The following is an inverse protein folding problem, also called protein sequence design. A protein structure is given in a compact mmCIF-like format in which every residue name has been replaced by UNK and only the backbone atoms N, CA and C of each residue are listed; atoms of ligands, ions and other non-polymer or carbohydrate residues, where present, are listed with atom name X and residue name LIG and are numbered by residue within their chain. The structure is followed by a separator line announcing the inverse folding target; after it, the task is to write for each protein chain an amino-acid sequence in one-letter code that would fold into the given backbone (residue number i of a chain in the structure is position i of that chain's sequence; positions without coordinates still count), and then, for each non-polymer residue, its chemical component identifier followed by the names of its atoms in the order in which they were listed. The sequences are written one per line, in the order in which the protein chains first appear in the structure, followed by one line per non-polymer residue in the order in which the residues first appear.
data_IF_592109782338
#
_entry.id   IF_592109782338
#
_cell.length_a   1.000
_cell.length_b   1.000
_cell.length_c   1.000
_cell.angle_alpha   90.00
_cell.angle_beta   90.00
_cell.angle_gamma   90.00
#
_symmetry.space_group_name_H-M   'P 1'
#
loop_
_entity.id
_entity.type
_entity.pdbx_description
1 polymer ?
#
# COMPACT_ATOMS: atom_id res chain seq x y z
N UNK A 1 15.72 13.81 12.60
CA UNK A 1 14.56 14.11 11.26
C UNK A 1 13.52 13.60 11.77
N UNK A 2 12.75 14.06 12.16
CA UNK A 2 11.48 13.66 12.47
C UNK A 2 10.34 12.50 11.55
N UNK A 3 9.64 11.89 12.38
CA UNK A 3 9.26 10.52 11.25
C UNK A 3 7.52 10.56 12.11
N UNK A 4 6.96 10.01 10.71
CA UNK A 4 5.05 9.93 11.31
C UNK A 4 5.09 8.23 11.26
N UNK A 5 5.01 7.49 11.73
CA UNK A 5 4.59 6.03 11.49
C UNK A 5 2.66 6.27 11.45
N UNK A 6 2.40 5.97 10.52
CA UNK A 6 1.09 5.22 10.04
C UNK A 6 0.52 3.53 10.10
N UNK A 7 0.25 3.67 11.67
CA UNK A 7 0.21 2.15 12.14
C UNK A 7 -1.20 1.38 11.84
N UNK A 8 -1.22 0.71 10.36
CA UNK A 8 -2.35 -0.13 10.28
C UNK A 8 -3.02 -1.29 11.21
N UNK A 9 -2.20 -1.92 11.60
CA UNK A 9 -2.15 -2.49 12.26
C UNK A 9 -0.71 -3.45 12.75
N UNK A 10 -1.18 -4.55 14.06
CA UNK A 10 0.22 -4.28 14.73
C UNK A 10 0.73 -3.17 16.08
N UNK A 11 1.61 -3.68 16.53
CA UNK A 11 2.33 -3.21 17.59
C UNK A 11 3.53 -2.16 17.20
N UNK A 12 3.16 -0.52 17.53
CA UNK A 12 3.89 0.55 16.93
C UNK A 12 5.42 0.13 17.55
N UNK A 13 5.29 -0.18 19.08
CA UNK A 13 6.75 -0.30 19.76
C UNK A 13 8.03 -1.37 19.15
N UNK A 14 7.13 -2.95 18.46
CA UNK A 14 7.77 -3.47 17.72
C UNK A 14 8.27 -3.20 16.65
N UNK A 15 7.78 -2.42 15.94
CA UNK A 15 8.23 -2.09 14.32
C UNK A 15 8.82 -0.82 14.41
N UNK A 16 8.70 0.01 15.33
CA UNK A 16 9.73 1.37 15.82
C UNK A 16 11.38 0.66 16.29
N UNK A 17 11.29 -0.62 17.02
CA UNK A 17 12.62 -1.02 17.25
C UNK A 17 12.74 -1.53 16.65
N UNK A 18 12.54 -1.86 15.20
CA UNK A 18 13.92 -2.48 14.21
C UNK A 18 13.96 -0.94 13.04
N UNK A 19 13.57 0.00 13.50
CA UNK A 19 13.87 1.11 12.76
C UNK A 19 14.93 2.20 13.29
N UNK A 20 15.64 2.90 13.06
CA UNK A 20 16.83 3.85 13.18
C UNK A 20 16.02 4.90 13.96
N UNK A 21 16.62 5.29 15.30
CA UNK A 21 16.14 6.24 16.17
C UNK A 21 15.75 7.40 15.89
N UNK A 22 14.79 8.12 15.78
CA UNK A 22 13.81 8.99 15.47
C UNK A 22 12.49 9.49 15.97
N UNK A 23 12.73 11.25 16.41
CA UNK A 23 11.17 11.27 16.97
C UNK A 23 10.23 11.05 16.25
N UNK A 24 9.44 10.22 16.21
CA UNK A 24 8.38 9.91 15.67
C UNK A 24 7.18 9.82 16.28
N UNK A 25 6.14 10.34 15.76
CA UNK A 25 4.29 10.47 15.97
C UNK A 25 4.34 9.45 15.50
N UNK A 26 3.12 8.38 16.12
CA UNK A 26 2.48 7.37 15.67
C UNK A 26 0.97 7.85 15.48
N UNK A 27 0.56 7.61 14.39
CA UNK A 27 -0.84 7.63 14.10
C UNK A 27 -1.74 6.25 13.44
N UNK A 28 -2.60 6.01 14.02
CA UNK A 28 -3.05 4.95 13.85
C UNK A 28 -4.29 5.19 12.55
N UNK A 29 -4.25 4.44 11.97
CA UNK A 29 -4.96 4.29 10.15
C UNK A 29 -5.43 3.01 10.39
N UNK A 30 -6.91 2.54 10.33
CA UNK A 30 -7.58 1.61 9.69
C UNK A 30 -7.98 0.94 8.37
N UNK A 31 -7.60 0.07 8.15
CA UNK A 31 -8.65 -0.45 6.46
C UNK A 31 -9.88 0.39 6.13
N UNK A 32 -10.20 1.10 6.90
CA UNK A 32 -11.66 2.06 6.97
C UNK A 32 -11.39 3.09 6.53
N UNK A 33 -10.37 3.48 7.09
CA UNK A 33 -9.91 5.26 6.05
C UNK A 33 -8.91 5.06 4.94
N UNK A 34 -8.61 3.64 4.23
CA UNK A 34 -8.52 3.33 3.02
C UNK A 34 -9.62 3.27 1.95
N UNK A 35 -10.64 3.43 2.61
CA UNK A 35 -12.13 3.43 1.97
C UNK A 35 -12.37 4.76 0.86
N UNK A 36 -11.62 6.08 1.67
CA UNK A 36 -11.30 6.88 1.30
C UNK A 36 -9.74 7.60 0.68
N UNK A 37 -9.37 7.26 0.27
CA UNK A 37 -8.11 7.01 -0.44
C UNK A 37 -6.94 8.48 -0.66
N UNK A 38 -8.36 9.76 -0.82
CA UNK A 38 -7.96 11.05 -1.14
C UNK A 38 -7.68 11.97 0.24
N UNK A 39 -8.86 11.01 1.49
CA UNK A 39 -8.53 12.02 2.70
C UNK A 39 -7.26 11.43 2.73
N UNK A 40 -6.62 10.23 2.80
CA UNK A 40 -5.46 9.56 3.44
C UNK A 40 -4.60 10.62 2.66
N UNK A 41 -4.49 10.29 1.48
CA UNK A 41 -3.60 11.26 0.18
C UNK A 41 -3.43 12.58 0.69
N UNK A 42 -4.45 13.53 0.75
CA UNK A 42 -4.62 14.75 1.71
C UNK A 42 -3.29 14.92 3.11
N UNK A 43 -4.06 13.96 4.14
CA UNK A 43 -3.21 14.09 5.15
C UNK A 43 -1.88 14.04 4.82
N UNK A 44 -1.21 12.55 3.97
CA UNK A 44 0.22 12.83 3.68
C UNK A 44 1.06 13.82 3.07
N UNK A 45 0.27 14.46 1.81
CA UNK A 45 0.50 15.82 0.98
C UNK A 45 0.82 16.51 2.25
N UNK A 46 0.41 17.30 3.25
CA UNK A 46 0.64 17.40 4.57
C UNK A 46 1.73 17.59 5.73
N UNK A 47 2.20 16.44 5.56
CA UNK A 47 3.11 15.76 6.08
C UNK A 47 4.38 15.48 5.06
N UNK A 48 4.99 16.77 5.89
CA UNK A 48 6.70 17.25 5.59
C UNK A 48 8.08 16.38 5.91
N UNK A 49 7.72 14.77 6.91
CA UNK A 49 8.11 14.49 7.65
C UNK A 49 8.55 12.90 6.88
N UNK A 50 9.18 12.12 7.46
CA UNK A 50 9.62 10.87 6.97
C UNK A 50 8.15 9.88 7.02
N UNK A 51 7.85 9.51 5.74
CA UNK A 51 6.74 8.64 6.02
C UNK A 51 6.48 6.78 6.28
N UNK A 52 6.69 6.44 6.80
CA UNK A 52 6.56 5.08 7.40
C UNK A 52 4.76 4.31 7.95
N UNK A 53 4.62 3.70 7.16
CA UNK A 53 3.59 2.43 7.39
C UNK A 53 3.83 1.14 7.83
N UNK A 54 3.47 1.26 9.12
CA UNK A 54 3.39 -0.02 9.96
C UNK A 54 2.24 -1.08 9.70
N UNK A 55 3.04 -2.54 9.73
CA UNK A 55 1.72 -3.66 9.21
C UNK A 55 2.05 -4.56 10.23
N UNK A 56 1.04 -5.67 11.26
CA UNK A 56 1.71 -6.53 11.38
C UNK A 56 2.89 -7.84 10.70
N UNK A 57 2.48 -7.88 9.40
CA UNK A 57 3.05 -8.71 9.15
C UNK A 57 2.99 -8.12 7.04
N UNK A 58 3.91 -7.86 6.47
CA UNK A 58 4.46 -7.03 5.09
C UNK A 58 3.96 -8.22 4.16
N UNK A 59 3.89 -9.73 4.09
CA UNK A 59 3.36 -10.91 3.56
C UNK A 59 1.94 -10.69 3.12
N UNK A 60 0.71 -10.69 4.30
CA UNK A 60 -0.32 -10.79 4.45
C UNK A 60 -1.46 -9.25 4.29
N UNK A 61 0.26 -8.27 4.04
CA UNK A 61 -0.47 -6.70 3.70
C UNK A 61 -0.86 -7.05 1.92
N UNK A 62 -2.34 -7.48 2.20
CA UNK A 62 -3.11 -7.64 0.34
C UNK A 62 -3.06 -5.93 -0.13
N UNK A 63 -3.06 -5.16 0.98
CA UNK A 63 -3.29 -3.48 0.65
C UNK A 63 -2.05 -2.93 0.22
N UNK A 64 -0.99 -3.67 -0.30
CA UNK A 64 0.02 -2.93 -0.57
C UNK A 64 0.13 -1.54 -1.89
N UNK A 65 -1.08 -2.41 -2.82
CA UNK A 65 -0.86 -1.40 -4.21
C UNK A 65 -1.83 0.03 -3.49
N UNK A 66 -2.72 -0.19 -2.17
CA UNK A 66 -3.65 0.84 -2.07
C UNK A 66 -2.66 1.89 -1.49
N UNK A 67 -1.61 1.25 -0.37
CA UNK A 67 -0.87 2.04 0.36
C UNK A 67 0.28 2.43 -0.84
N UNK A 68 0.75 2.67 -1.27
CA UNK A 68 1.48 2.33 -2.18
C UNK A 68 0.79 3.92 -3.36
N UNK A 69 -0.42 3.33 -3.80
CA UNK A 69 -1.41 4.45 -4.09
C UNK A 69 -1.85 5.46 -3.91
N UNK A 70 -1.52 5.45 -2.27
CA UNK A 70 -1.75 6.93 -1.52
C UNK A 70 -0.61 7.93 -1.43
N UNK A 71 0.18 7.10 -1.33
CA UNK A 71 1.78 7.74 -1.06
C UNK A 71 2.24 8.49 -2.59
N UNK A 72 1.88 7.74 -3.76
CA UNK A 72 1.76 8.24 -5.14
C UNK A 72 0.81 9.66 -4.89
N UNK A 73 -0.66 9.92 -4.30
CA UNK A 73 -1.52 10.56 -4.97
C UNK A 73 -1.51 11.98 -3.81
N UNK A 74 -0.60 11.77 -2.51
CA UNK A 74 -0.54 12.49 -1.67
C UNK A 74 0.98 13.07 -1.99
N UNK A 75 1.79 13.09 -3.49
CA UNK A 75 2.62 13.61 -3.78
C UNK A 75 4.30 13.40 -2.84
N UNK A 76 4.18 12.40 -2.64
CA UNK A 76 5.19 11.30 -1.56
C UNK A 76 6.08 10.32 -2.24
N UNK A 77 7.83 11.20 -2.59
CA UNK A 77 8.48 10.33 -3.40
C UNK A 77 9.27 9.71 -2.65
N UNK A 78 8.91 9.49 -1.25
CA UNK A 78 9.80 8.89 0.09
C UNK A 78 9.27 8.18 0.66
N UNK A 79 8.92 6.99 0.90
CA UNK A 79 8.30 5.99 1.73
C UNK A 79 8.82 4.79 2.12
N UNK A 80 8.55 4.22 3.59
CA UNK A 80 8.91 2.86 4.04
C UNK A 80 7.21 2.36 4.31
N UNK A 81 7.24 1.08 3.94
CA UNK A 81 6.10 -0.16 4.81
C UNK A 81 7.14 -0.59 5.63
N UNK A 82 6.78 -0.77 6.83
CA UNK A 82 7.66 -1.69 7.74
C UNK A 82 6.81 -2.90 8.38
N UNK A 83 7.30 -3.87 9.11
CA UNK A 83 5.99 -4.63 9.85
C UNK A 83 7.09 -5.21 11.03
N UNK A 84 6.77 -5.52 12.15
CA UNK A 84 6.68 -6.20 13.38
C UNK A 84 7.93 -7.55 13.00
N UNK A 85 8.02 -7.59 11.55
CA UNK A 85 9.08 -8.84 12.41
C UNK A 85 10.41 -8.04 11.48
N UNK A 86 10.48 -7.09 11.22
CA UNK A 86 11.51 -5.91 10.61
C UNK A 86 11.98 -6.08 9.26
N UNK A 87 11.20 -6.49 8.65
CA UNK A 87 10.88 -6.51 7.36
C UNK A 87 10.46 -4.86 6.50
N UNK A 88 11.45 -4.62 5.37
CA UNK A 88 11.14 -3.09 4.81
C UNK A 88 10.80 -3.36 3.59
N UNK A 89 9.91 -2.28 2.81
CA UNK A 89 9.91 -1.81 1.83
C UNK A 89 9.95 -0.77 1.64
N UNK A 90 10.99 -0.26 1.23
CA UNK A 90 10.99 0.97 0.08
C UNK A 90 10.18 1.29 -0.76
N UNK A 91 9.09 2.58 -0.48
CA UNK A 91 8.62 2.85 -2.01
C UNK A 91 9.33 3.71 -2.84
N UNK A 92 9.26 3.38 -4.01
CA UNK A 92 9.55 4.58 -5.08
C UNK A 92 8.05 4.65 -5.97
N UNK A 93 8.05 6.17 -6.32
CA UNK A 93 6.70 6.53 -7.65
C UNK A 93 7.09 5.88 -8.81
N UNK A 94 8.56 5.54 -9.29
CA UNK A 94 9.00 5.50 -10.75
C UNK A 94 8.62 3.60 -10.48
N UNK A 95 9.08 3.06 -9.89
CA UNK A 95 8.72 1.66 -9.69
C UNK A 95 7.29 1.41 -9.32
N UNK A 96 6.53 2.19 -8.96
CA UNK A 96 4.92 2.15 -8.97
C UNK A 96 4.10 1.85 -9.62
N UNK A 97 4.96 3.44 -10.34
CA UNK A 97 3.72 3.39 -11.56
C UNK A 97 4.10 2.57 -12.96
N UNK A 98 5.82 2.47 -13.08
CA UNK A 98 6.10 1.11 -14.13
C UNK A 98 6.04 -0.18 -14.39
N UNK A 99 6.44 -0.36 -13.04
CA UNK A 99 6.12 -1.81 -12.47
C UNK A 99 4.95 -2.39 -11.85
N UNK A 100 4.77 -2.09 -10.25
CA UNK A 100 3.42 -2.68 -10.23
C UNK A 100 1.92 -1.94 -10.73
N UNK A 101 1.56 -0.84 -11.44
CA UNK A 101 0.17 -0.13 -11.95
C UNK A 101 0.17 -0.96 -13.53
N UNK A 102 1.55 -1.72 -14.30
CA UNK A 102 1.23 -2.12 -15.86
C UNK A 102 0.94 -3.57 -15.14
N UNK A 103 1.40 -4.25 -14.27
CA UNK A 103 0.97 -5.53 -13.89
C UNK A 103 -0.63 -5.73 -13.24
N UNK A 104 -0.81 -4.63 -12.17
CA UNK A 104 -2.41 -4.51 -12.39
C UNK A 104 -3.11 -4.46 -13.44
N UNK A 105 -2.94 -3.41 -14.60
CA UNK A 105 -3.87 -3.19 -15.40
C UNK A 105 -3.46 -5.12 -16.36
N UNK A 106 -2.48 -5.47 -16.68
CA UNK A 106 -2.26 -7.09 -17.23
C UNK A 106 -2.75 -8.36 -15.97
N UNK A 107 -3.09 -7.99 -15.08
CA UNK A 107 -3.53 -9.28 -14.44
C UNK A 107 -5.20 -8.74 -14.41
N UNK A 108 -5.73 -7.38 -14.24
CA UNK A 108 -7.27 -6.92 -14.46
C UNK A 108 -7.40 -7.38 -15.81
N UNK A 109 -6.86 -7.38 -17.42
CA UNK A 109 -6.78 -8.04 -18.47
C UNK A 109 -7.28 -9.19 -19.27
N UNK A 110 -6.14 -10.28 -17.96
CA UNK A 110 -5.87 -11.66 -18.27
C UNK A 110 -7.14 -11.80 -17.47
N UNK A 111 -7.76 -11.25 -16.26
CA UNK A 111 -9.05 -11.84 -15.97
C UNK A 111 -10.43 -11.69 -16.10
N UNK A 112 -10.45 -10.79 -17.45
CA UNK A 112 -10.99 -9.83 -17.96
C UNK A 112 -11.42 -11.02 -19.53
N UNK A 113 -10.27 -11.60 -19.82
CA UNK A 113 -9.88 -12.66 -21.07
C UNK A 113 -10.58 -13.95 -20.55
N UNK A 114 -10.57 -14.72 -19.62
CA UNK A 114 -10.56 -16.13 -18.51
C UNK A 114 -12.25 -15.51 -18.68
N UNK A 115 -12.80 -14.31 -18.24
CA UNK A 115 -14.17 -14.37 -17.87
C UNK A 115 -15.39 -14.49 -19.37
N UNK A 116 -14.40 -14.00 -20.26
CA UNK A 116 -15.32 -13.37 -21.56
C UNK A 116 -15.19 -14.88 -22.12
N UNK A 117 -14.05 -15.76 -22.17
CA UNK A 117 -13.83 -17.22 -23.27
C UNK A 117 -14.75 -17.98 -22.08
N UNK A 118 -14.61 -18.04 -21.03
CA UNK A 118 -15.39 -19.03 -19.93
C UNK A 118 -17.15 -18.42 -20.17
N UNK A 119 -17.25 -17.87 -20.24
CA UNK A 119 -18.59 -16.95 -20.75
C UNK A 119 -19.09 -17.29 -22.06
N UNK A 120 -18.48 -17.75 -23.21
CA UNK A 120 -18.89 -17.90 -24.43
C UNK A 120 -18.90 -19.50 -24.72
N UNK A 121 -18.03 -20.11 -23.68
CA UNK A 121 -18.44 -21.46 -23.73
C UNK A 121 -19.51 -21.94 -23.34
N UNK A 122 -19.81 -21.71 -22.19
CA UNK A 122 -20.86 -21.34 -21.34
C UNK A 122 -22.15 -21.39 -21.78
N UNK A 123 -22.13 -20.27 -22.78
CA UNK A 123 -22.91 -19.97 -24.07
C UNK A 123 -23.25 -21.01 -25.14
N UNK A 124 -22.09 -21.71 -25.58
CA UNK A 124 -22.18 -22.82 -26.32
C UNK A 124 -22.22 -24.26 -25.97
N UNK A 125 -22.52 -24.55 -24.57
CA UNK A 125 -22.62 -25.34 -24.03
C UNK A 125 -24.53 -25.82 -23.92
N UNK A 126 -25.19 -24.52 -23.83
CA UNK A 126 -26.53 -23.91 -23.55
C UNK A 126 -27.17 -24.11 -24.46
N UNK A 127 -26.30 -24.41 -25.95
CA UNK A 127 -27.10 -24.23 -26.92
C UNK A 127 -27.19 -25.91 -27.43
#
# INVERSE_FOLDING_TARGET
MARKLFLISGDAEKILSHLKPAETSVIAIGEKDFKKPMDVARRLRETNTEIVFGTLDLNLQRYRFILKACLFLGDKWRGTIADEQGRKIAYNPISFLLVDSPRLVLEAMATFWVIALTSFELKRLKV
#
